data_IF_883818078353
#
_entry.id   IF_883818078353
#
_cell.length_a   1.000
_cell.length_b   1.000
_cell.length_c   1.000
_cell.angle_alpha   90.00
_cell.angle_beta   90.00
_cell.angle_gamma   90.00
#
_symmetry.space_group_name_H-M   'P 1'
#
loop_
_entity.id
_entity.type
_entity.pdbx_description
1 polymer ?
#
# COMPACT_ATOMS: atom_id res chain seq x y z
N UNK A 1 -14.44 -12.98 -3.58
CA UNK A 1 -13.43 -12.26 -2.33
C UNK A 1 -13.66 -11.26 -2.46
N UNK A 2 -13.57 -10.41 -1.12
CA UNK A 2 -13.16 -9.20 -1.02
C UNK A 2 -12.04 -8.52 -1.52
N UNK A 3 -11.25 -7.58 -1.86
CA UNK A 3 -10.25 -7.05 -2.07
C UNK A 3 -10.23 -5.80 -1.13
N UNK A 4 -8.90 -5.89 -0.83
CA UNK A 4 -8.32 -4.13 -0.47
C UNK A 4 -6.92 -3.98 -0.85
N UNK A 5 -7.31 -2.86 -1.17
CA UNK A 5 -6.29 -1.87 -1.67
C UNK A 5 -5.13 -1.44 0.12
N UNK A 6 -3.82 -2.26 -0.34
CA UNK A 6 -2.78 -2.07 0.50
C UNK A 6 -1.56 -0.86 0.72
N UNK A 7 -1.41 0.16 1.31
CA UNK A 7 -0.90 0.58 1.81
C UNK A 7 -0.15 0.69 2.40
N UNK A 8 1.48 -0.04 2.55
CA UNK A 8 3.05 0.41 3.00
C UNK A 8 3.42 1.25 3.34
N UNK A 9 3.51 1.83 4.33
CA UNK A 9 4.37 3.36 4.18
C UNK A 9 5.57 2.79 5.50
N UNK A 10 6.77 3.77 4.88
CA UNK A 10 7.78 3.84 5.29
C UNK A 10 8.64 5.47 5.16
N UNK A 11 10.02 5.61 5.43
CA UNK A 11 10.68 6.63 5.68
C UNK A 11 12.14 6.43 5.11
N UNK A 12 12.63 7.40 4.76
CA UNK A 12 13.67 6.63 3.75
C UNK A 12 14.76 6.15 4.43
N UNK A 13 15.05 6.54 5.83
CA UNK A 13 15.98 6.43 7.24
C UNK A 13 15.68 5.37 8.12
N UNK A 14 14.51 4.55 7.66
CA UNK A 14 14.21 3.60 8.29
C UNK A 14 14.60 1.79 7.99
N UNK A 15 15.12 0.60 8.01
CA UNK A 15 15.36 -0.14 7.65
C UNK A 15 14.30 -0.74 6.90
N UNK A 16 14.87 -1.00 5.88
CA UNK A 16 13.58 -1.76 4.54
C UNK A 16 13.35 -3.04 5.18
N UNK A 17 14.08 -3.93 5.83
CA UNK A 17 13.44 -5.39 6.37
C UNK A 17 12.19 -5.17 7.07
N UNK A 18 11.70 -3.84 7.52
CA UNK A 18 10.37 -3.95 8.19
C UNK A 18 9.27 -3.44 7.08
N UNK A 19 10.01 -3.25 5.94
CA UNK A 19 8.71 -3.19 4.80
C UNK A 19 8.63 -4.48 4.09
N UNK A 20 9.70 -5.37 3.90
CA UNK A 20 9.16 -6.80 3.75
C UNK A 20 8.63 -7.76 4.56
N UNK A 21 9.01 -7.34 6.18
CA UNK A 21 8.41 -8.20 6.93
C UNK A 21 6.99 -7.84 7.22
N UNK A 22 6.54 -6.62 7.25
CA UNK A 22 5.06 -6.47 6.89
C UNK A 22 4.36 -6.58 5.57
N UNK A 23 4.77 -6.83 4.50
CA UNK A 23 4.60 -6.90 3.22
C UNK A 23 4.07 -8.96 3.52
N UNK A 24 5.42 -9.29 4.03
CA UNK A 24 4.77 -10.73 4.55
C UNK A 24 3.54 -10.78 5.62
N UNK A 25 3.56 -10.31 6.56
CA UNK A 25 2.57 -10.78 7.59
C UNK A 25 1.32 -10.27 6.98
N UNK A 26 1.03 -8.96 6.24
CA UNK A 26 0.06 -8.40 5.77
C UNK A 26 -0.38 -9.58 4.68
N UNK A 27 0.07 -9.52 3.15
CA UNK A 27 -0.24 -11.30 2.71
C UNK A 27 -0.62 -12.40 2.84
N UNK A 28 0.09 -13.20 3.96
CA UNK A 28 -0.10 -14.19 4.81
C UNK A 28 -1.62 -13.83 5.26
N UNK A 29 -1.92 -12.73 6.10
CA UNK A 29 -3.07 -12.97 7.31
C UNK A 29 -4.28 -12.35 6.16
N UNK A 30 -3.85 -11.65 5.52
CA UNK A 30 -5.12 -11.47 4.49
C UNK A 30 -5.36 -12.89 2.99
N UNK A 31 -4.72 -13.60 2.95
CA UNK A 31 -4.37 -15.00 2.04
C UNK A 31 -5.71 -15.84 3.39
N UNK A 32 -5.09 -16.20 4.25
CA UNK A 32 -5.64 -17.07 5.80
C UNK A 32 -7.32 -16.34 6.02
N UNK A 33 -7.56 -15.15 5.61
CA UNK A 33 -9.16 -14.49 5.72
C UNK A 33 -9.60 -14.43 4.62
N UNK A 34 -9.05 -14.97 3.17
CA UNK A 34 -9.82 -15.41 1.91
C UNK A 34 -9.59 -14.13 1.53
N UNK A 35 -9.16 -12.63 1.64
CA UNK A 35 -8.72 -11.35 1.48
C UNK A 35 -7.95 -11.14 0.23
N UNK A 36 -7.79 -10.81 -0.88
CA UNK A 36 -7.23 -10.28 -1.83
C UNK A 36 -6.69 -8.83 -1.88
N UNK A 37 -5.23 -9.09 -2.10
CA UNK A 37 -4.45 -7.58 -1.70
C UNK A 37 -3.82 -6.98 -3.41
N UNK A 38 -4.09 -5.51 -3.32
CA UNK A 38 -3.27 -5.31 -4.72
C UNK A 38 -2.72 -4.01 -3.90
N UNK A 39 -1.36 -3.71 -4.07
CA UNK A 39 -0.06 -3.38 -3.73
C UNK A 39 0.74 -2.96 -4.28
N UNK A 40 1.33 -2.06 -4.29
CA UNK A 40 2.91 -1.42 -5.13
C UNK A 40 3.60 -2.64 -5.41
N UNK A 41 4.28 -2.78 -6.42
CA UNK A 41 5.04 -4.08 -6.44
C UNK A 41 6.49 -3.99 -5.82
N UNK A 42 7.53 -4.68 -6.24
CA UNK A 42 8.89 -4.36 -5.07
C UNK A 42 9.83 -3.74 -6.41
N UNK A 43 9.49 -2.55 -6.68
CA UNK A 43 10.77 -1.83 -7.72
C UNK A 43 12.11 -1.65 -6.57
N UNK A 44 13.39 -1.35 -7.55
CA UNK A 44 14.47 -1.46 -6.89
C UNK A 44 14.45 0.12 -6.07
N UNK A 45 15.05 0.02 -4.45
CA UNK A 45 14.80 1.21 -3.78
C UNK A 45 13.76 1.14 -2.52
N UNK A 46 12.33 0.85 -3.33
CA UNK A 46 11.04 0.90 -2.03
C UNK A 46 10.86 0.41 -1.48
N UNK A 47 10.96 -1.30 -2.34
CA UNK A 47 10.03 -2.68 -1.59
C UNK A 47 9.05 -2.61 -2.00
N UNK A 48 8.42 -1.41 -2.12
CA UNK A 48 6.66 -1.01 -3.31
C UNK A 48 6.03 -0.50 -1.52
N UNK A 49 6.85 0.46 -0.67
CA UNK A 49 6.62 1.63 0.14
C UNK A 49 6.10 2.28 -0.71
N UNK A 50 5.07 3.12 -0.12
CA UNK A 50 4.96 4.82 -0.60
C UNK A 50 5.65 5.69 0.84
N UNK A 51 6.93 6.30 0.34
CA UNK A 51 7.58 7.44 0.78
C UNK A 51 7.75 8.35 0.64
N UNK A 52 7.78 8.54 -0.99
CA UNK A 52 7.78 9.64 -1.86
C UNK A 52 6.05 10.37 -2.58
N UNK A 53 6.15 11.57 -3.20
CA UNK A 53 5.51 11.79 -3.94
C UNK A 53 5.07 11.15 -4.87
N UNK A 54 6.72 10.47 -5.51
CA UNK A 54 6.49 9.76 -6.99
C UNK A 54 5.52 8.65 -6.63
N UNK A 55 5.69 7.69 -5.32
CA UNK A 55 5.39 7.01 -5.41
C UNK A 55 3.72 6.23 -4.64
N UNK A 56 3.40 7.66 -4.30
CA UNK A 56 1.86 8.21 -3.97
C UNK A 56 1.10 8.15 -5.09
N UNK A 57 1.71 8.99 -6.14
CA UNK A 57 1.01 8.98 -7.69
C UNK A 57 1.01 7.09 -8.36
N UNK A 58 2.31 6.79 -8.54
CA UNK A 58 2.21 5.23 -8.97
C UNK A 58 1.29 4.02 -7.89
N UNK A 59 1.05 4.47 -6.72
CA UNK A 59 0.04 3.80 -5.95
C UNK A 59 -1.28 4.34 -6.14
N UNK A 60 -1.52 5.20 -6.42
CA UNK A 60 -2.86 6.16 -7.03
C UNK A 60 -3.15 5.63 -8.31
N UNK A 61 -2.32 5.59 -9.18
CA UNK A 61 -2.53 5.34 -10.64
C UNK A 61 -2.69 3.48 -10.95
N UNK A 62 -2.31 2.76 -9.90
CA UNK A 62 -2.29 1.64 -9.47
C UNK A 62 -3.68 0.78 -9.13
N UNK A 63 -4.13 1.66 -8.03
CA UNK A 63 -5.76 1.80 -7.49
C UNK A 63 -6.35 2.31 -8.40
N UNK A 64 -6.49 3.10 -9.39
CA UNK A 64 -6.90 3.80 -10.69
C UNK A 64 -6.88 2.51 -11.60
N UNK A 65 -6.21 1.64 -11.66
CA UNK A 65 -6.42 0.79 -12.74
C UNK A 65 -7.37 -0.54 -12.05
N UNK A 66 -7.31 -0.81 -10.77
CA UNK A 66 -7.77 -2.10 -10.00
C UNK A 66 -8.78 -1.51 -9.55
N UNK A 67 -9.56 0.15 -9.79
CA UNK A 67 -10.88 0.54 -8.69
C UNK A 67 -11.97 -0.56 -8.51
N UNK A 68 -12.38 -1.05 -9.89
CA UNK A 68 -13.46 -1.38 -9.88
C UNK A 68 -13.49 -3.07 -9.23
N UNK A 69 -12.60 -3.65 -8.34
CA UNK A 69 -12.52 -4.84 -7.62
C UNK A 69 -11.83 -4.18 -5.80
N UNK A 70 -11.30 -3.27 -5.93
CA UNK A 70 -11.38 -2.60 -4.78
C UNK A 70 -12.23 -2.21 -3.84
N UNK A 71 -12.74 -2.66 -2.78
CA UNK A 71 -13.82 -2.69 -1.91
C UNK A 71 -13.11 -2.02 -0.49
N UNK A 72 -12.51 -1.78 -0.33
CA UNK A 72 -11.74 -1.03 0.90
C UNK A 72 -10.05 -0.69 1.15
N UNK A 73 -10.02 -0.02 1.50
CA UNK A 73 -8.52 0.09 1.61
C UNK A 73 -7.81 -0.01 3.11
N UNK A 74 -6.62 -0.70 3.20
CA UNK A 74 -5.44 -0.78 4.88
C UNK A 74 -4.62 0.02 4.18
N UNK A 75 -4.29 0.52 5.55
CA UNK A 75 -3.10 1.32 5.54
C UNK A 75 -2.11 0.83 6.75
N UNK A 76 -0.82 0.05 6.38
CA UNK A 76 0.15 -0.26 7.18
C UNK A 76 1.57 0.95 7.03
N UNK A 77 1.67 1.10 8.41
CA UNK A 77 3.00 1.28 9.30
C UNK A 77 3.66 0.80 10.17
N UNK A 78 4.23 -0.31 9.34
CA UNK A 78 4.99 -1.36 10.53
C UNK A 78 6.28 -0.30 10.86
N UNK A 79 6.39 0.76 11.49
CA UNK A 79 7.06 1.77 11.95
C UNK A 79 6.06 3.37 11.97
N UNK A 80 6.89 3.71 11.18
CA UNK A 80 6.77 5.40 11.13
C UNK A 80 6.55 5.54 9.58
N UNK A 81 5.57 6.11 9.10
CA UNK A 81 5.58 6.45 7.25
C UNK A 81 5.60 7.77 7.65
N UNK A 82 5.46 8.18 6.23
CA UNK A 82 5.10 9.79 5.79
C UNK A 82 3.97 9.43 5.34
N UNK A 83 3.26 10.30 6.16
CA UNK A 83 1.67 10.11 6.47
C UNK A 83 0.99 11.23 5.13
N UNK A 84 1.83 12.06 4.31
CA UNK A 84 1.61 12.58 3.66
C UNK A 84 1.79 12.01 1.89
N UNK A 85 2.45 11.10 2.06
CA UNK A 85 2.46 10.10 0.80
C UNK A 85 1.16 9.38 0.81
N UNK A 86 1.11 8.82 1.79
CA UNK A 86 -0.54 7.74 2.17
C UNK A 86 -1.34 9.20 2.03
N UNK A 87 -1.48 10.05 2.20
CA UNK A 87 -2.61 10.95 2.31
C UNK A 87 -2.88 11.31 0.58
N UNK A 88 -1.72 11.58 -0.29
CA UNK A 88 -1.80 11.92 -1.59
C UNK A 88 -2.15 10.67 -2.42
N UNK A 89 -1.66 9.26 -1.87
CA UNK A 89 -1.89 8.38 -2.74
C UNK A 89 -3.52 7.91 -2.96
N UNK A 90 -4.45 8.40 -1.56
CA UNK A 90 -5.54 8.26 -1.64
C UNK A 90 -6.47 9.05 -2.28
N UNK A 91 -6.22 10.28 -1.91
CA UNK A 91 -6.47 11.46 -3.03
C UNK A 91 -6.79 11.68 -4.11
N UNK A 92 -5.53 11.07 -4.58
CA UNK A 92 -5.54 10.43 -5.91
C UNK A 92 -5.67 9.26 -6.70
N UNK A 93 -6.05 8.47 -6.24
CA UNK A 93 -6.53 6.98 -6.23
C UNK A 93 -8.15 7.74 -6.58
N UNK A 94 -8.39 8.56 -5.32
CA UNK A 94 -10.20 9.35 -5.39
C UNK A 94 -11.18 7.90 -5.49
N UNK A 95 -10.66 7.10 -4.73
CA UNK A 95 -11.72 5.54 -4.61
C UNK A 95 -12.55 6.15 -3.62
N UNK A 96 -13.64 6.01 -4.04
CA UNK A 96 -15.12 5.83 -2.65
C UNK A 96 -15.24 4.89 -2.44
N UNK A 97 -14.49 4.15 -1.77
CA UNK A 97 -14.26 3.26 -0.82
C UNK A 97 -14.09 3.49 0.85
N UNK A 98 -14.16 2.53 2.18
CA UNK A 98 -14.21 2.79 3.06
C UNK A 98 -12.07 2.39 3.55
#
# INVERSE_FOLDING_TARGET
>A
MPTLGVIIGSRSFFPDVLIDEARRDLLRVLADEGVDAVLLDQPEGTHGSVQSYADAKACAALFGRERGRIDGILVSLPNFGDEQGVADALRFAGLDVP
#
